data_IF_433821047962
#
_entry.id   IF_433821047962
#
_cell.length_a   1.000
_cell.length_b   1.000
_cell.length_c   1.000
_cell.angle_alpha   90.00
_cell.angle_beta   90.00
_cell.angle_gamma   90.00
#
_symmetry.space_group_name_H-M   'P 1'
#
loop_
_entity.id
_entity.type
_entity.pdbx_description
1 polymer ?
#
# COMPACT_ATOMS: atom_id res chain seq x y z
N UNK A 1 -52.51 -57.68 31.48
CA UNK A 1 -52.75 -57.57 29.80
C UNK A 1 -53.24 -56.52 29.64
N UNK A 2 -52.77 -55.18 29.60
CA UNK A 2 -52.88 -53.90 28.82
C UNK A 2 -52.11 -52.95 29.17
N UNK A 3 -50.94 -52.47 28.80
CA UNK A 3 -50.01 -51.51 28.35
C UNK A 3 -49.38 -51.20 27.10
N UNK A 4 -49.91 -50.89 26.13
CA UNK A 4 -49.27 -50.54 24.91
C UNK A 4 -49.98 -49.61 22.98
N UNK A 5 -50.15 -48.27 23.50
CA UNK A 5 -51.24 -48.04 22.87
C UNK A 5 -51.00 -46.29 23.13
N UNK A 6 -49.59 -45.88 23.35
CA UNK A 6 -49.38 -44.18 23.89
C UNK A 6 -47.95 -43.74 23.54
N UNK A 7 -47.46 -44.58 22.70
CA UNK A 7 -46.31 -43.96 22.54
C UNK A 7 -45.74 -43.65 21.28
N UNK A 8 -47.14 -43.62 20.30
CA UNK A 8 -46.58 -43.25 19.28
C UNK A 8 -47.35 -42.02 18.05
N UNK A 9 -48.36 -41.49 18.90
CA UNK A 9 -49.05 -40.16 19.22
C UNK A 9 -47.78 -39.15 18.85
N UNK A 10 -46.76 -39.11 19.95
CA UNK A 10 -46.24 -38.26 20.07
C UNK A 10 -44.83 -38.01 19.38
N UNK A 11 -44.57 -38.91 18.53
CA UNK A 11 -43.60 -38.65 17.80
C UNK A 11 -44.27 -38.12 16.41
N UNK A 12 -45.17 -38.71 15.72
CA UNK A 12 -45.55 -38.18 14.74
C UNK A 12 -45.88 -36.44 15.02
N UNK A 13 -46.48 -35.60 15.67
CA UNK A 13 -46.11 -34.32 16.02
C UNK A 13 -44.99 -33.36 16.38
N UNK A 14 -43.92 -34.66 16.17
CA UNK A 14 -42.59 -33.00 16.80
C UNK A 14 -41.86 -33.57 15.23
N UNK A 15 -41.87 -34.60 14.42
CA UNK A 15 -41.90 -34.47 12.80
C UNK A 15 -42.51 -33.39 11.98
N UNK A 16 -43.81 -33.54 12.14
CA UNK A 16 -44.49 -32.69 11.44
C UNK A 16 -44.08 -30.91 11.81
N UNK A 17 -43.63 -30.32 12.90
CA UNK A 17 -43.34 -29.39 13.44
C UNK A 17 -41.91 -28.75 12.44
N UNK A 18 -40.69 -29.88 12.03
CA UNK A 18 -39.94 -29.58 11.92
C UNK A 18 -40.09 -29.37 10.29
N UNK A 19 -40.32 -30.13 9.38
CA UNK A 19 -40.58 -29.86 7.79
C UNK A 19 -41.65 -28.27 7.67
N UNK A 20 -42.79 -27.96 8.73
CA UNK A 20 -43.15 -26.79 8.58
C UNK A 20 -42.56 -25.23 8.86
N UNK A 21 -41.10 -25.78 9.60
CA UNK A 21 -40.61 -24.87 10.17
C UNK A 21 -39.07 -24.27 8.61
N UNK A 22 -38.65 -25.44 8.16
CA UNK A 22 -37.61 -25.52 7.14
C UNK A 22 -38.63 -24.82 5.77
N UNK A 23 -40.10 -25.27 5.13
CA UNK A 23 -40.63 -24.61 4.30
C UNK A 23 -40.81 -23.32 4.77
N UNK A 24 -41.09 -22.69 6.08
CA UNK A 24 -40.57 -20.97 6.31
C UNK A 24 -39.47 -20.42 5.89
N UNK A 25 -38.71 -20.94 6.48
CA UNK A 25 -37.00 -20.72 6.11
C UNK A 25 -37.19 -20.69 4.63
N UNK A 26 -37.65 -21.52 3.65
CA UNK A 26 -37.15 -21.50 2.66
C UNK A 26 -37.99 -20.26 1.67
N UNK A 27 -39.07 -20.04 2.18
CA UNK A 27 -40.14 -19.17 2.12
C UNK A 27 -39.87 -17.96 2.12
N UNK A 28 -38.68 -17.06 3.26
CA UNK A 28 -37.99 -15.88 3.35
C UNK A 28 -37.03 -15.77 3.25
N UNK A 29 -36.14 -16.46 3.06
CA UNK A 29 -34.86 -16.70 1.69
C UNK A 29 -34.99 -16.61 0.33
N UNK A 30 -36.24 -17.30 -0.07
CA UNK A 30 -37.07 -16.56 -1.66
C UNK A 30 -37.98 -15.32 -1.73
N UNK A 31 -38.27 -14.65 -0.45
CA UNK A 31 -38.46 -13.53 -0.42
C UNK A 31 -37.66 -12.34 -0.58
N UNK A 32 -36.90 -12.80 0.36
CA UNK A 32 -35.20 -11.64 0.18
C UNK A 32 -34.34 -11.75 -0.62
N UNK A 33 -34.32 -12.80 -1.78
CA UNK A 33 -33.78 -12.80 -3.04
C UNK A 33 -34.72 -11.93 -3.66
N UNK A 34 -35.36 -11.99 -4.41
CA UNK A 34 -36.72 -11.05 -4.88
C UNK A 34 -36.53 -9.86 -4.69
N UNK A 35 -36.39 -9.47 -3.38
CA UNK A 35 -36.03 -7.93 -2.66
C UNK A 35 -34.95 -7.44 -3.40
N UNK A 36 -33.39 -8.40 -3.30
CA UNK A 36 -32.33 -8.02 -3.90
C UNK A 36 -32.49 -7.83 -5.83
N UNK A 37 -33.26 -8.43 -6.11
CA UNK A 37 -33.56 -8.33 -7.72
C UNK A 37 -33.93 -7.07 -7.90
N UNK A 38 -34.86 -6.75 -6.80
CA UNK A 38 -35.90 -5.44 -6.97
C UNK A 38 -35.19 -4.50 -6.75
N UNK A 39 -34.45 -4.21 -5.93
CA UNK A 39 -33.39 -3.14 -6.07
C UNK A 39 -31.80 -2.80 -6.73
N UNK A 40 -31.31 -4.19 -7.47
CA UNK A 40 -30.60 -3.78 -9.00
C UNK A 40 -31.20 -3.60 -10.10
N UNK A 41 -32.62 -3.46 -10.23
CA UNK A 41 -33.43 -3.15 -11.80
C UNK A 41 -33.72 -1.48 -11.50
N UNK A 42 -33.71 -1.04 -10.20
CA UNK A 42 -34.16 0.07 -9.44
C UNK A 42 -32.80 1.06 -9.89
N UNK A 43 -31.50 0.97 -9.38
CA UNK A 43 -30.25 1.12 -9.87
C UNK A 43 -29.79 1.19 -11.39
N UNK A 44 -29.93 0.31 -11.79
CA UNK A 44 -29.75 0.15 -13.57
C UNK A 44 -30.74 1.24 -14.09
N UNK A 45 -31.93 1.24 -13.70
CA UNK A 45 -33.08 2.61 -14.27
C UNK A 45 -33.52 3.99 -14.09
N UNK A 46 -31.81 4.22 -12.76
CA UNK A 46 -31.12 5.59 -12.74
C UNK A 46 -30.14 5.74 -13.50
N UNK A 47 -29.08 4.93 -13.56
CA UNK A 47 -27.98 5.05 -14.45
C UNK A 47 -27.66 5.82 -16.13
N UNK A 48 -29.27 5.33 -16.59
CA UNK A 48 -29.63 5.52 -17.65
C UNK A 48 -30.51 6.80 -18.48
N UNK A 49 -30.62 7.91 -17.39
CA UNK A 49 -30.78 9.09 -17.90
C UNK A 49 -29.78 10.06 -17.22
N UNK A 50 -28.86 10.17 -16.99
CA UNK A 50 -27.53 11.26 -17.12
C UNK A 50 -26.88 11.08 -18.22
N UNK A 51 -27.37 10.22 -19.14
CA UNK A 51 -26.00 10.33 -20.48
C UNK A 51 -27.38 10.60 -21.92
N UNK A 52 -27.72 11.75 -22.04
CA UNK A 52 -28.42 12.35 -23.26
C UNK A 52 -28.16 13.59 -23.63
N UNK A 53 -27.76 13.74 -24.41
CA UNK A 53 -28.11 15.30 -25.55
C UNK A 53 -27.08 16.54 -25.33
N UNK A 54 -26.52 16.89 -26.18
CA UNK A 54 -25.94 17.31 -27.45
C UNK A 54 -24.64 17.80 -27.94
N UNK A 55 -24.36 17.29 -28.82
CA UNK A 55 -23.16 17.66 -29.87
C UNK A 55 -24.10 19.29 -30.55
N UNK A 56 -22.81 20.38 -30.91
CA UNK A 56 -23.45 20.97 -32.24
C UNK A 56 -21.74 21.93 -32.17
N UNK A 57 -21.06 21.89 -32.87
CA UNK A 57 -20.91 23.13 -33.85
C UNK A 57 -19.86 24.10 -33.18
N UNK A 58 -18.45 23.91 -33.87
CA UNK A 58 -17.31 24.46 -34.05
C UNK A 58 -17.18 26.46 -33.80
N UNK A 59 -16.32 26.71 -33.59
CA UNK A 59 -15.42 27.80 -34.16
C UNK A 59 -14.10 28.12 -33.70
N UNK A 60 -13.34 28.08 -34.41
CA UNK A 60 -11.79 28.05 -34.37
C UNK A 60 -11.39 29.15 -33.52
N UNK A 61 -10.56 29.63 -32.61
CA UNK A 61 -9.01 30.18 -32.16
C UNK A 61 -8.25 29.27 -31.71
N UNK A 62 -6.94 29.70 -32.16
CA UNK A 62 -5.85 29.59 -32.24
C UNK A 62 -5.58 30.52 -31.57
N UNK A 63 -4.94 29.36 -30.23
CA UNK A 63 -3.97 30.11 -28.96
C UNK A 63 -2.98 29.29 -29.03
N UNK A 64 -1.30 29.46 -28.95
CA UNK A 64 -0.54 28.64 -29.11
C UNK A 64 -0.26 28.77 -27.42
N UNK A 65 -0.69 27.57 -27.04
CA UNK A 65 -0.01 27.42 -26.11
C UNK A 65 0.50 25.86 -26.39
N UNK A 66 2.07 26.32 -26.02
CA UNK A 66 2.62 24.82 -25.90
C UNK A 66 2.69 23.65 -24.66
N UNK A 67 1.83 22.95 -25.02
CA UNK A 67 1.57 21.75 -24.23
C UNK A 67 2.70 21.45 -23.60
N UNK A 68 2.79 21.69 -22.14
CA UNK A 68 3.81 21.69 -21.12
C UNK A 68 3.27 20.31 -20.81
N UNK A 69 3.99 19.27 -21.41
CA UNK A 69 3.78 17.49 -20.34
C UNK A 69 4.10 18.08 -19.18
N UNK A 70 2.74 17.62 -18.67
CA UNK A 70 2.98 17.77 -16.88
C UNK A 70 3.13 16.03 -16.72
N UNK A 71 4.97 16.84 -16.36
CA UNK A 71 5.31 15.12 -15.78
C UNK A 71 4.83 15.10 -14.60
N UNK A 72 3.82 14.16 -14.24
CA UNK A 72 3.08 13.62 -13.27
C UNK A 72 3.93 12.90 -12.02
N UNK A 73 4.79 13.95 -11.01
CA UNK A 73 5.51 13.51 -10.18
C UNK A 73 6.37 14.19 -9.72
N UNK A 74 6.35 15.80 -10.06
CA UNK A 74 7.74 16.00 -9.46
C UNK A 74 7.72 17.65 -8.58
N UNK A 75 6.48 17.37 -7.78
CA UNK A 75 6.33 18.40 -6.64
C UNK A 75 6.15 18.06 -5.28
N UNK A 76 6.77 17.57 -4.85
CA UNK A 76 7.00 17.46 -2.82
C UNK A 76 5.98 18.42 -2.51
N UNK A 77 5.15 17.78 -1.57
CA UNK A 77 4.45 19.10 -0.70
C UNK A 77 5.91 19.84 0.10
N UNK A 78 5.82 21.21 -0.21
CA UNK A 78 6.31 22.14 0.84
C UNK A 78 7.16 21.65 2.36
N UNK A 79 8.18 22.06 2.66
CA UNK A 79 8.57 21.28 4.09
C UNK A 79 8.00 22.64 5.23
N UNK A 80 7.36 21.31 6.25
CA UNK A 80 6.85 21.96 7.28
C UNK A 80 8.19 22.28 7.96
N UNK A 81 8.56 23.41 7.88
CA UNK A 81 9.99 23.75 8.99
C UNK A 81 9.80 23.38 10.28
N UNK A 82 8.41 23.44 10.60
CA UNK A 82 8.56 23.89 12.26
C UNK A 82 8.28 22.20 13.09
N UNK A 83 7.76 20.99 12.37
CA UNK A 83 7.62 20.06 12.53
C UNK A 83 7.63 18.24 11.93
N UNK A 84 7.94 17.55 11.91
CA UNK A 84 8.36 16.03 11.73
C UNK A 84 9.45 15.40 11.56
N UNK A 85 9.42 14.57 10.64
CA UNK A 85 11.29 13.55 10.37
C UNK A 85 11.26 14.26 9.21
N UNK A 86 11.02 14.65 8.59
CA UNK A 86 11.17 15.26 7.14
C UNK A 86 12.46 16.19 6.96
N UNK A 87 13.23 16.29 6.17
CA UNK A 87 13.80 17.75 6.18
C UNK A 87 14.14 17.79 4.36
N UNK A 88 14.25 18.65 3.93
CA UNK A 88 14.58 19.31 2.67
C UNK A 88 15.83 20.12 2.58
N UNK A 89 17.53 19.07 1.84
CA UNK A 89 18.58 20.11 1.54
C UNK A 89 19.12 19.97 0.64
N UNK A 90 18.80 21.28 -0.18
CA UNK A 90 19.39 21.29 -1.77
C UNK A 90 20.65 20.84 -1.91
N UNK A 91 21.46 21.02 -0.97
CA UNK A 91 23.13 20.54 -1.17
C UNK A 91 23.47 20.63 0.57
N UNK A 92 24.52 19.62 0.33
CA UNK A 92 24.63 19.18 1.69
C UNK A 92 26.59 19.08 1.63
N UNK A 93 27.51 19.89 0.80
CA UNK A 93 28.73 19.61 0.15
C UNK A 93 29.24 20.34 1.01
N UNK A 94 30.51 19.76 1.55
CA UNK A 94 31.73 19.92 2.71
C UNK A 94 31.02 21.72 3.63
N UNK A 95 30.38 21.22 4.35
CA UNK A 95 30.09 22.31 5.08
C UNK A 95 31.47 22.70 6.35
N UNK A 96 30.88 23.83 6.76
CA UNK A 96 32.22 24.54 7.98
C UNK A 96 31.61 23.48 8.97
N UNK A 97 32.79 23.50 10.17
CA UNK A 97 32.78 22.79 11.17
C UNK A 97 31.70 23.32 11.88
N UNK A 98 31.21 24.39 12.32
CA UNK A 98 30.37 25.31 12.94
C UNK A 98 29.00 24.91 12.41
N UNK A 99 28.78 24.96 11.03
CA UNK A 99 27.88 24.81 9.99
C UNK A 99 27.46 23.08 10.18
N UNK A 100 28.37 22.09 10.69
CA UNK A 100 28.23 20.46 10.86
C UNK A 100 27.36 20.36 11.84
N UNK A 101 28.18 20.80 13.08
CA UNK A 101 27.49 21.15 13.95
C UNK A 101 26.28 21.01 14.21
N UNK A 102 25.56 22.37 13.59
CA UNK A 102 24.05 22.84 13.39
C UNK A 102 23.30 21.72 12.66
N UNK A 103 23.82 21.36 11.60
CA UNK A 103 23.31 19.91 10.72
C UNK A 103 23.03 18.67 11.81
N UNK A 104 23.97 18.18 12.48
CA UNK A 104 24.10 17.72 13.24
C UNK A 104 22.98 17.32 14.57
N UNK A 105 22.41 19.03 15.19
CA UNK A 105 21.65 19.30 16.11
C UNK A 105 20.32 19.28 15.96
N UNK A 106 20.11 19.47 14.48
CA UNK A 106 19.01 19.69 13.59
C UNK A 106 18.77 17.88 13.23
N UNK A 107 19.34 17.27 13.37
CA UNK A 107 19.49 15.74 12.65
C UNK A 107 18.93 15.02 13.69
N UNK A 108 19.80 15.33 14.92
CA UNK A 108 19.17 14.68 16.47
C UNK A 108 17.75 15.13 16.85
N UNK A 109 17.24 16.62 16.47
CA UNK A 109 15.86 16.74 16.84
C UNK A 109 14.95 16.35 15.90
N UNK A 110 15.20 16.01 14.79
CA UNK A 110 14.74 15.05 13.59
C UNK A 110 14.01 13.69 14.16
N UNK A 111 15.30 12.98 13.95
CA UNK A 111 15.17 11.47 14.63
C UNK A 111 14.17 11.45 15.98
N UNK A 112 14.57 12.65 17.06
CA UNK A 112 13.40 12.66 17.85
C UNK A 112 11.75 12.88 17.69
N UNK A 113 11.49 13.82 17.05
CA UNK A 113 10.09 13.87 16.59
C UNK A 113 9.67 12.35 15.87
N UNK A 114 10.90 11.89 14.85
CA UNK A 114 10.16 10.54 14.40
C UNK A 114 10.79 9.11 15.08
N UNK A 115 10.48 9.75 16.31
CA UNK A 115 10.56 8.20 17.17
C UNK A 115 12.38 7.09 17.01
N UNK A 116 13.50 8.10 16.41
CA UNK A 116 14.22 7.32 16.06
C UNK A 116 14.92 6.95 14.67
N UNK A 117 13.40 7.81 13.12
CA UNK A 117 13.83 8.09 12.40
C UNK A 117 13.51 9.23 11.83
N UNK A 118 14.26 9.46 10.79
CA UNK A 118 14.49 11.14 9.69
C UNK A 118 14.62 10.13 8.31
N UNK A 119 13.71 11.29 7.72
CA UNK A 119 13.83 11.12 5.71
C UNK A 119 14.11 12.91 5.46
N UNK A 120 15.40 12.16 5.01
CA UNK A 120 16.05 13.58 3.75
C UNK A 120 16.28 13.32 2.53
N UNK A 121 15.50 14.32 1.94
CA UNK A 121 15.50 14.55 0.63
C UNK A 121 16.25 15.53 -0.02
N UNK A 122 17.20 14.82 -0.15
CA UNK A 122 18.62 15.34 -0.90
C UNK A 122 18.52 16.48 -2.60
N UNK A 123 18.59 17.18 -2.90
CA UNK A 123 18.77 17.75 -4.01
C UNK A 123 17.33 18.30 -4.26
N UNK A 124 16.42 18.76 -3.38
CA UNK A 124 15.12 19.36 -3.18
C UNK A 124 14.92 20.90 -2.29
N UNK A 125 14.45 21.37 -3.08
CA UNK A 125 14.10 22.61 -2.07
C UNK A 125 13.29 22.65 -1.54
N UNK A 126 13.41 23.91 -0.55
CA UNK A 126 12.22 24.31 0.63
C UNK A 126 10.55 24.38 -0.25
N UNK A 127 10.43 24.77 -1.38
CA UNK A 127 9.07 24.34 -1.95
C UNK A 127 8.62 22.91 -2.29
N UNK A 128 9.72 22.25 -2.02
CA UNK A 128 9.47 20.60 -2.61
C UNK A 128 10.07 20.54 -4.21
N UNK A 129 10.35 21.43 -4.94
CA UNK A 129 10.89 21.75 -6.26
C UNK A 129 12.11 20.59 -6.67
N UNK A 130 12.18 19.65 -7.11
CA UNK A 130 13.10 18.52 -7.65
C UNK A 130 13.73 19.09 -8.59
N UNK A 131 15.06 19.81 -7.93
CA UNK A 131 15.86 20.57 -8.77
C UNK A 131 16.83 19.26 -9.51
N UNK A 132 17.38 18.40 -8.13
CA UNK A 132 18.69 17.46 -8.54
C UNK A 132 20.11 17.92 -8.54
N UNK A 133 20.83 17.51 -8.19
CA UNK A 133 22.20 17.48 -7.98
C UNK A 133 23.02 16.38 -9.10
N UNK A 134 24.27 16.78 -9.47
CA UNK A 134 25.42 16.47 -10.40
C UNK A 134 25.50 14.88 -9.24
N UNK A 135 26.12 14.14 -10.36
CA UNK A 135 26.27 12.71 -8.89
C UNK A 135 27.50 12.58 -8.45
N UNK A 136 28.57 13.83 -8.67
CA UNK A 136 29.53 14.15 -7.75
C UNK A 136 28.83 14.62 -6.40
N UNK A 137 28.09 15.79 -6.53
CA UNK A 137 28.03 16.62 -5.38
C UNK A 137 26.97 16.11 -4.69
N UNK A 138 25.97 14.90 -5.45
CA UNK A 138 24.98 14.26 -4.52
C UNK A 138 25.95 13.18 -3.47
N UNK A 139 27.02 12.18 -4.44
CA UNK A 139 27.91 11.32 -3.40
C UNK A 139 28.62 12.55 -1.85
N UNK A 140 28.72 13.42 -2.32
CA UNK A 140 29.59 13.87 -1.09
C UNK A 140 28.86 14.85 -0.35
N UNK A 141 26.77 14.81 -0.71
CA UNK A 141 26.16 15.39 0.16
C UNK A 141 25.76 13.58 0.79
N UNK A 142 26.09 12.91 0.35
CA UNK A 142 25.49 11.87 1.43
C UNK A 142 26.75 11.17 2.01
N UNK A 143 27.66 11.34 1.54
CA UNK A 143 29.04 11.62 2.72
C UNK A 143 29.07 12.16 4.06
N UNK A 144 28.37 13.57 3.87
CA UNK A 144 28.38 14.37 4.60
C UNK A 144 27.45 13.97 5.52
N UNK A 145 25.94 13.74 5.26
CA UNK A 145 25.22 12.98 5.74
C UNK A 145 25.05 11.91 6.60
N UNK A 146 25.88 11.21 5.91
CA UNK A 146 26.58 9.63 6.89
C UNK A 146 27.55 9.90 7.92
N UNK A 147 28.20 11.03 7.64
CA UNK A 147 29.04 11.56 8.71
C UNK A 147 27.77 12.12 9.97
N UNK A 148 27.38 13.00 9.28
CA UNK A 148 26.31 13.31 10.84
C UNK A 148 25.87 12.49 11.65
N UNK A 149 25.10 11.61 11.03
CA UNK A 149 24.56 10.18 11.65
C UNK A 149 25.73 8.75 11.98
N UNK A 150 26.62 9.05 11.77
CA UNK A 150 27.90 8.21 12.65
C UNK A 150 28.16 8.82 14.18
N UNK A 151 27.87 10.46 13.89
CA UNK A 151 28.10 11.37 15.59
C UNK A 151 26.97 10.72 16.44
N UNK A 152 25.24 10.53 15.80
CA UNK A 152 24.23 10.40 16.90
C UNK A 152 24.52 8.70 16.68
N UNK A 153 25.34 7.73 16.60
CA UNK A 153 25.12 6.33 16.17
C UNK A 153 24.07 5.93 15.44
N UNK A 154 23.51 6.75 14.31
CA UNK A 154 22.42 5.99 13.50
C UNK A 154 23.11 6.04 12.09
N UNK A 155 22.42 4.76 11.26
CA UNK A 155 22.30 4.24 9.55
C UNK A 155 21.66 5.10 8.87
N UNK A 156 22.73 5.38 7.70
CA UNK A 156 22.12 6.05 6.18
C UNK A 156 21.58 5.09 5.31
N UNK A 157 20.47 4.76 4.90
CA UNK A 157 19.75 4.42 3.75
C UNK A 157 19.36 5.20 2.46
N UNK A 158 19.91 4.39 1.30
CA UNK A 158 18.86 5.56 0.40
C UNK A 158 17.52 4.92 -0.28
N UNK A 159 17.07 5.39 0.14
CA UNK A 159 15.45 4.68 -0.12
C UNK A 159 14.95 5.04 -1.54
N UNK A 160 15.21 5.93 -2.12
CA UNK A 160 14.90 6.20 -3.54
C UNK A 160 16.13 7.11 -4.32
N UNK A 161 16.32 6.95 -5.92
CA UNK A 161 16.54 8.33 -6.50
C UNK A 161 15.63 8.20 -7.45
N UNK A 162 15.67 9.87 -7.71
CA UNK A 162 15.01 10.44 -8.37
C UNK A 162 15.44 11.73 -9.60
N UNK A 163 15.08 11.61 -10.73
CA UNK A 163 15.70 12.23 -11.70
C UNK A 163 14.66 13.90 -11.57
N UNK A 164 15.56 14.99 -11.09
CA UNK A 164 15.29 16.29 -10.71
C UNK A 164 15.31 16.92 -12.04
N UNK A 165 15.05 18.41 -12.56
CA UNK A 165 14.95 19.23 -13.45
C UNK A 165 16.41 19.27 -13.83
N UNK A 166 17.37 19.13 -12.94
CA UNK A 166 19.13 19.83 -13.50
C UNK A 166 20.05 18.31 -13.05
N UNK A 167 19.49 17.59 -12.54
CA UNK A 167 20.19 16.34 -11.64
C UNK A 167 19.68 14.77 -10.68
N UNK A 168 20.24 14.50 -9.89
CA UNK A 168 19.45 13.38 -9.57
C UNK A 168 19.62 13.90 -7.58
N UNK A 169 17.99 13.67 -7.44
CA UNK A 169 17.96 13.65 -6.22
C UNK A 169 17.41 12.43 -5.38
N UNK A 170 18.10 12.24 -4.15
CA UNK A 170 17.89 11.06 -3.70
C UNK A 170 16.95 11.33 -2.13
N UNK A 171 16.22 10.46 -2.12
CA UNK A 171 15.69 10.10 -0.61
C UNK A 171 16.30 9.27 -0.25
N UNK A 172 16.86 9.97 1.15
CA UNK A 172 17.51 9.08 2.54
C UNK A 172 16.68 9.14 4.20
N UNK A 173 16.76 7.64 4.24
CA UNK A 173 16.27 7.22 5.63
C UNK A 173 17.87 6.95 6.37
N UNK A 174 17.63 7.93 7.78
CA UNK A 174 18.46 7.94 8.70
C UNK A 174 17.95 7.28 9.92
N UNK A 175 18.56 5.96 10.62
CA UNK A 175 17.39 5.06 11.29
C UNK A 175 18.75 5.53 12.68
N UNK A 176 18.48 5.62 14.14
CA UNK A 176 19.06 5.58 14.97
C UNK A 176 18.99 4.27 15.48
N UNK A 177 20.22 3.36 15.40
CA UNK A 177 20.80 2.16 15.87
C UNK A 177 20.33 1.87 17.61
N UNK A 178 19.59 1.16 17.66
CA UNK A 178 19.18 1.06 19.26
C UNK A 178 20.18 -0.35 20.01
N UNK A 179 20.89 -0.54 20.94
CA UNK A 179 21.34 -1.41 21.18
C UNK A 179 20.25 -2.56 21.56
N UNK A 180 19.60 -3.67 21.12
CA UNK A 180 18.77 -4.50 21.57
C UNK A 180 17.64 -4.56 20.59
N UNK A 181 18.03 -4.03 19.44
CA UNK A 181 16.86 -3.88 18.47
C UNK A 181 16.14 -4.55 18.55
N UNK A 182 14.54 -4.11 18.88
CA UNK A 182 13.82 -4.25 18.27
C UNK A 182 12.91 -4.87 16.87
N UNK A 183 12.51 -5.80 16.54
CA UNK A 183 12.18 -6.57 15.26
C UNK A 183 10.75 -5.75 15.11
N UNK A 184 11.19 -4.78 14.16
CA UNK A 184 9.60 -4.52 13.82
C UNK A 184 8.66 -5.39 13.67
N UNK A 185 7.73 -6.07 13.45
CA UNK A 185 6.73 -6.58 13.41
C UNK A 185 5.61 -5.91 12.22
N UNK A 186 5.24 -5.92 11.14
CA UNK A 186 4.11 -5.20 10.06
C UNK A 186 3.22 -5.76 9.43
N UNK A 187 2.00 -5.91 9.77
CA UNK A 187 1.01 -6.24 9.87
C UNK A 187 -0.30 -6.09 8.75
N UNK A 188 0.16 -6.56 7.12
CA UNK A 188 -0.59 -6.01 6.24
C UNK A 188 -1.73 -6.79 5.92
N UNK A 189 -3.11 -6.14 5.85
CA UNK A 189 -3.99 -7.25 5.24
C UNK A 189 -4.46 -6.42 3.86
N UNK A 190 -4.45 -7.28 2.91
CA UNK A 190 -4.99 -7.24 1.55
C UNK A 190 -6.64 -7.59 1.39
N UNK A 191 -7.02 -6.65 0.53
CA UNK A 191 -8.59 -6.77 0.68
C UNK A 191 -9.38 -6.24 -1.06
N UNK A 192 -9.98 -6.90 -0.72
CA UNK A 192 -10.73 -6.46 -2.20
C UNK A 192 -11.11 -7.56 -2.87
N UNK A 193 -12.05 -7.14 -4.49
CA UNK A 193 -13.02 -8.20 -5.28
C UNK A 193 -12.38 -9.28 -5.34
N UNK A 194 -13.21 -9.85 -5.92
CA UNK A 194 -12.88 -11.21 -6.89
C UNK A 194 -12.25 -11.24 -7.78
N UNK A 195 -11.07 -11.47 -8.25
CA UNK A 195 -10.56 -11.33 -9.43
C UNK A 195 -9.08 -10.21 -9.80
N UNK A 196 -9.59 -9.15 -8.53
CA UNK A 196 -8.81 -8.14 -8.33
C UNK A 196 -6.98 -8.47 -8.24
N UNK A 197 -6.62 -9.28 -8.34
CA UNK A 197 -4.94 -9.82 -8.35
C UNK A 197 -4.24 -9.85 -6.96
N UNK A 198 -5.35 -9.76 -6.13
CA UNK A 198 -4.47 -9.72 -4.33
C UNK A 198 -3.52 -10.53 -4.42
N UNK A 199 -4.23 -12.06 -4.81
CA UNK A 199 -3.02 -12.93 -4.23
C UNK A 199 -1.96 -13.17 -5.64
N UNK A 200 -2.53 -12.64 -6.53
CA UNK A 200 -1.24 -12.68 -7.35
C UNK A 200 0.03 -11.50 -6.39
N UNK A 201 -0.50 -10.60 -6.32
CA UNK A 201 0.22 -9.62 -5.82
C UNK A 201 1.16 -10.01 -4.88
N UNK A 202 0.22 -10.49 -4.00
CA UNK A 202 1.17 -11.00 -3.16
C UNK A 202 1.91 -12.38 -3.24
N UNK A 203 2.06 -12.91 -4.05
CA UNK A 203 2.93 -14.01 -4.53
C UNK A 203 3.91 -13.64 -5.20
N UNK A 204 3.82 -12.13 -5.74
CA UNK A 204 4.91 -11.58 -6.68
C UNK A 204 6.05 -11.08 -5.65
N UNK A 205 5.39 -10.46 -4.69
CA UNK A 205 6.15 -9.51 -3.18
C UNK A 205 7.05 -10.49 -3.08
N UNK A 206 6.57 -11.86 -2.63
CA UNK A 206 6.95 -12.72 -1.72
C UNK A 206 8.24 -13.41 -2.25
N UNK A 207 7.93 -13.67 -3.62
CA UNK A 207 8.98 -14.55 -4.99
C UNK A 207 10.44 -13.63 -5.26
N UNK A 208 9.54 -12.59 -5.60
CA UNK A 208 10.56 -11.23 -6.62
C UNK A 208 10.11 -11.88 -7.60
N UNK A 209 9.29 -12.71 -8.13
CA UNK A 209 9.13 -13.29 -9.58
C UNK A 209 7.77 -12.79 -9.87
N UNK A 210 7.74 -11.84 -11.33
CA UNK A 210 6.46 -11.44 -12.24
C UNK A 210 5.87 -12.23 -12.46
N UNK A 211 4.08 -12.29 -12.17
CA UNK A 211 3.38 -13.25 -12.90
C UNK A 211 3.60 -13.23 -14.50
N UNK A 212 3.27 -14.46 -15.10
CA UNK A 212 3.12 -15.27 -16.43
C UNK A 212 1.64 -14.48 -16.78
N UNK A 213 1.03 -13.56 -16.11
CA UNK A 213 -0.55 -13.08 -16.59
C UNK A 213 -1.21 -13.94 -16.66
N UNK A 214 -1.27 -15.63 -15.93
CA UNK A 214 -1.89 -16.39 -15.76
C UNK A 214 -2.35 -16.97 -14.23
N UNK A 215 -2.05 -16.17 -13.56
CA UNK A 215 -1.73 -16.47 -11.86
C UNK A 215 -1.03 -17.53 -11.46
N UNK A 216 0.32 -17.79 -12.74
CA UNK A 216 1.35 -18.15 -11.78
C UNK A 216 2.06 -18.56 -10.24
N UNK A 217 2.20 -16.99 -10.13
CA UNK A 217 2.58 -16.39 -8.55
C UNK A 217 1.58 -16.75 -7.82
N UNK A 218 -0.20 -16.46 -7.81
CA UNK A 218 -0.76 -16.79 -6.95
C UNK A 218 -0.69 -18.45 -6.53
N UNK A 219 0.00 -18.86 -7.07
CA UNK A 219 0.37 -20.56 -6.54
C UNK A 219 1.25 -20.89 -5.59
N UNK A 220 2.01 -19.74 -5.39
CA UNK A 220 2.78 -19.77 -4.01
C UNK A 220 2.29 -19.09 -2.63
N UNK A 221 0.53 -18.58 -2.88
CA UNK A 221 0.35 -18.27 -2.00
C UNK A 221 -1.30 -18.96 -1.38
N UNK A 222 -1.82 -20.38 -2.33
CA UNK A 222 -2.97 -21.49 -2.08
C UNK A 222 -2.13 -22.23 -1.17
N UNK A 223 -3.28 -22.30 0.03
CA UNK A 223 -2.55 -23.70 0.90
C UNK A 223 -3.11 -25.12 0.35
N UNK A 224 -4.84 -24.84 -0.21
CA UNK A 224 -5.71 -26.02 -0.62
C UNK A 224 -5.75 -26.29 -1.91
N UNK A 225 -5.46 -27.47 -2.48
CA UNK A 225 -6.37 -27.85 -3.10
C UNK A 225 -6.91 -27.94 -4.61
N UNK A 226 -8.17 -27.09 -3.57
CA UNK A 226 -9.05 -26.60 -4.21
C UNK A 226 -9.34 -25.41 -4.88
N UNK A 227 -8.46 -24.36 -3.98
CA UNK A 227 -8.04 -23.30 -4.52
C UNK A 227 -7.11 -23.34 -5.82
N UNK A 228 -6.31 -24.29 -5.93
CA UNK A 228 -5.08 -25.01 -6.92
C UNK A 228 -6.60 -25.37 -8.07
N UNK A 229 -7.28 -26.05 -7.87
CA UNK A 229 -8.34 -26.59 -9.28
C UNK A 229 -8.69 -25.33 -9.45
N UNK A 230 -9.40 -24.52 -8.67
CA UNK A 230 -10.49 -23.35 -9.07
C UNK A 230 -9.18 -22.59 -9.48
N UNK A 231 -8.67 -22.02 -9.33
CA UNK A 231 -7.54 -20.48 -9.33
C UNK A 231 -8.27 -19.77 -8.04
N UNK A 232 -8.62 -20.06 -6.98
CA UNK A 232 -9.89 -18.97 -6.38
C UNK A 232 -8.79 -18.90 -4.95
N UNK A 233 -8.39 -18.19 -4.24
CA UNK A 233 -8.31 -17.88 -2.90
C UNK A 233 -10.11 -18.36 -1.75
N UNK A 234 -9.65 -19.30 -1.53
CA UNK A 234 -11.20 -19.55 -0.22
C UNK A 234 -10.71 -19.45 1.15
N UNK A 235 -9.12 -19.25 1.43
CA UNK A 235 -8.16 -19.16 2.84
C UNK A 235 -8.08 -17.77 2.96
N UNK A 236 -7.22 -17.82 4.46
CA UNK A 236 -6.92 -16.56 4.99
C UNK A 236 -5.27 -16.92 5.03
N UNK A 237 -4.38 -17.07 4.06
CA UNK A 237 -2.92 -16.98 3.70
C UNK A 237 -2.01 -15.98 4.61
N UNK A 238 -1.46 -16.59 5.63
CA UNK A 238 -0.49 -15.20 6.30
C UNK A 238 1.18 -15.72 5.49
N UNK A 239 1.54 -15.02 5.15
CA UNK A 239 2.57 -14.94 4.31
C UNK A 239 3.63 -13.71 5.07
N UNK A 240 5.24 -14.44 5.64
CA UNK A 240 5.73 -13.79 6.42
C UNK A 240 7.26 -13.20 5.02
N UNK A 241 7.50 -11.96 5.06
CA UNK A 241 8.73 -11.28 4.44
C UNK A 241 9.46 -10.48 5.24
N UNK A 242 10.79 -11.45 5.47
CA UNK A 242 11.76 -10.57 6.47
C UNK A 242 13.19 -9.64 5.21
N UNK A 243 13.15 -8.32 6.32
CA UNK A 243 14.21 -7.59 5.92
C UNK A 243 15.49 -7.49 6.50
N UNK A 244 16.73 -6.88 6.52
CA UNK A 244 17.89 -6.98 6.61
C UNK A 244 17.66 -5.63 7.36
N UNK A 245 19.07 -4.72 7.83
CA UNK A 245 19.08 -4.16 8.36
C UNK A 245 19.07 -2.67 7.28
N UNK A 246 19.35 -2.97 5.97
CA UNK A 246 19.64 -2.68 4.80
C UNK A 246 18.27 -1.95 4.18
N UNK A 247 17.51 -2.80 4.47
CA UNK A 247 16.03 -2.93 3.33
C UNK A 247 15.74 -3.82 2.78
N UNK A 248 17.25 -4.99 2.33
CA UNK A 248 17.08 -5.63 1.37
C UNK A 248 16.00 -7.40 2.08
N UNK A 249 15.38 -7.90 1.07
CA UNK A 249 14.44 -9.15 1.30
C UNK A 249 15.23 -10.62 1.63
N UNK A 250 15.28 -10.70 2.52
CA UNK A 250 16.11 -12.00 3.75
C UNK A 250 15.03 -13.45 3.29
N UNK A 251 13.92 -13.54 2.26
CA UNK A 251 13.23 -14.37 2.66
C UNK A 251 13.30 -15.11 1.03
N UNK A 252 13.68 -14.52 0.03
CA UNK A 252 13.46 -14.40 -1.56
C UNK A 252 14.27 -15.82 -1.56
N UNK A 253 13.77 -17.00 -2.40
CA UNK A 253 14.45 -17.93 -2.75
C UNK A 253 15.71 -17.98 -3.35
N UNK A 254 16.80 -17.75 -3.04
CA UNK A 254 17.78 -17.72 -4.21
C UNK A 254 17.79 -18.89 -5.59
#
# INVERSE_FOLDING_TARGET
MAESDSKDSSKKEVLKGEEIKEEKIEKEEKKEEKKEDKKENEEEGKEKKENGVKENGKEEEKENGKEEEVLDGMILEPEIDDHGNVEYKRKLVNPTPDRFEHLVTQLKWRLGEGQGEAIYEIGVDDDGTLRGLSKEELELSMDTLTKMAKKLSAEVSALCERKGKEGMTVQALVREVKEGDKIVDVRVAVCGNVDSGKSTMIGVLITGTNDNGRGAARLNVFSHKHEIDTGRTSSISEQIMGFDDKGHIVNYKA
#
